data_IF_987581087485
#
_entry.id   IF_987581087485
#
_cell.length_a   1.000
_cell.length_b   1.000
_cell.length_c   1.000
_cell.angle_alpha   90.00
_cell.angle_beta   90.00
_cell.angle_gamma   90.00
#
_symmetry.space_group_name_H-M   'P 1'
#
loop_
_entity.id
_entity.type
_entity.pdbx_description
1 polymer ?
#
# COMPACT_ATOMS: atom_id res chain seq x y z
N UNK A 1 -3.31 2.45 -9.19
CA UNK A 1 -1.79 3.25 -7.83
C UNK A 1 -1.05 1.83 -8.13
N UNK A 2 0.20 2.34 -8.42
CA UNK A 2 1.79 1.60 -8.09
C UNK A 2 1.89 1.78 -6.99
N UNK A 3 1.90 0.81 -5.55
CA UNK A 3 2.33 1.40 -4.32
C UNK A 3 4.22 1.82 -4.54
N UNK A 4 4.88 1.00 -5.20
CA UNK A 4 6.29 0.98 -5.36
C UNK A 4 6.80 0.41 -7.13
N UNK A 5 8.08 0.90 -7.46
CA UNK A 5 8.45 0.33 -8.87
C UNK A 5 9.34 -0.92 -8.86
N UNK A 6 8.89 -2.06 -7.80
CA UNK A 6 9.11 -3.49 -7.56
C UNK A 6 8.31 -4.36 -9.49
N UNK A 7 9.30 -4.77 -10.16
CA UNK A 7 8.86 -5.83 -11.02
C UNK A 7 7.26 -6.45 -10.68
N UNK A 8 7.41 -7.26 -9.60
CA UNK A 8 6.31 -7.84 -9.14
C UNK A 8 4.79 -7.11 -8.56
N UNK A 9 5.22 -5.88 -8.05
CA UNK A 9 4.19 -5.22 -8.17
C UNK A 9 3.70 -4.38 -9.66
N UNK A 10 4.30 -4.15 -10.38
CA UNK A 10 3.93 -3.64 -11.70
C UNK A 10 3.93 -4.91 -12.91
N UNK A 11 4.26 -5.78 -12.65
CA UNK A 11 4.12 -6.86 -13.89
C UNK A 11 3.16 -7.09 -14.35
N UNK A 12 1.55 -6.76 -13.56
CA UNK A 12 0.25 -7.30 -13.96
C UNK A 12 -0.11 -6.05 -15.32
N UNK A 13 0.38 -4.73 -14.90
CA UNK A 13 -0.05 -3.69 -15.61
C UNK A 13 -0.61 -3.93 -17.47
N UNK A 14 0.23 -4.64 -17.85
CA UNK A 14 -0.18 -5.56 -19.75
C UNK A 14 -1.39 -5.66 -19.65
N UNK A 15 -1.97 -6.62 -18.04
CA UNK A 15 -3.10 -7.16 -18.25
C UNK A 15 -4.60 -5.75 -18.11
N UNK A 16 -4.12 -4.73 -17.00
CA UNK A 16 -4.87 -3.74 -16.97
C UNK A 16 -5.20 -2.83 -18.24
N UNK A 17 -3.74 -2.98 -18.95
CA UNK A 17 -3.77 -1.75 -20.19
C UNK A 17 -5.04 -2.60 -21.13
N UNK A 18 -4.54 -3.59 -21.49
CA UNK A 18 -5.86 -4.51 -21.94
C UNK A 18 -7.75 -4.36 -22.13
N UNK A 19 -7.76 -4.50 -20.74
CA UNK A 19 -9.06 -4.17 -20.54
C UNK A 19 -9.46 -2.77 -20.10
N UNK A 20 -8.41 -1.97 -19.92
CA UNK A 20 -9.54 -0.50 -19.64
C UNK A 20 -7.79 0.18 -20.30
N UNK A 21 -7.79 0.61 -21.47
CA UNK A 21 -6.78 0.99 -21.85
C UNK A 21 -6.91 2.86 -21.48
N UNK A 22 -5.99 3.91 -21.41
CA UNK A 22 -5.91 5.09 -21.18
C UNK A 22 -6.65 4.85 -19.63
N UNK A 23 -6.07 4.25 -18.69
CA UNK A 23 -6.66 4.01 -17.50
C UNK A 23 -5.28 5.09 -16.47
N UNK A 24 -5.61 6.20 -15.52
CA UNK A 24 -4.82 6.69 -15.32
C UNK A 24 -4.32 5.87 -13.60
N UNK A 25 -2.44 5.74 -13.94
CA UNK A 25 -2.01 5.52 -12.92
C UNK A 25 -0.99 6.15 -11.90
N UNK A 26 -1.60 6.50 -10.67
CA UNK A 26 -1.02 7.12 -9.78
C UNK A 26 0.15 5.90 -9.54
N UNK A 27 1.46 6.73 -8.90
CA UNK A 27 2.57 5.60 -8.62
C UNK A 27 3.38 6.90 -8.28
N UNK A 28 5.02 6.21 -7.22
CA UNK A 28 5.65 7.30 -6.55
C UNK A 28 6.71 8.01 -7.74
N UNK A 29 7.51 8.80 -7.25
CA UNK A 29 8.91 8.48 -8.10
C UNK A 29 9.24 7.49 -8.18
N UNK A 30 9.46 7.27 -9.56
CA UNK A 30 9.75 5.59 -9.97
C UNK A 30 10.87 6.21 -11.07
N UNK A 31 12.05 4.95 -11.47
CA UNK A 31 13.06 4.34 -12.68
C UNK A 31 11.63 5.30 -14.12
N UNK A 32 12.96 6.09 -14.79
CA UNK A 32 12.33 6.79 -16.34
C UNK A 32 11.57 5.34 -17.05
N UNK A 33 12.50 4.52 -17.03
CA UNK A 33 12.04 3.04 -17.69
C UNK A 33 10.78 2.63 -17.67
N UNK A 34 10.12 2.33 -16.15
CA UNK A 34 9.24 1.82 -15.42
C UNK A 34 8.21 3.16 -16.22
N UNK A 35 8.37 4.68 -15.76
CA UNK A 35 7.29 5.48 -16.51
C UNK A 35 7.22 5.14 -18.33
N UNK A 36 7.94 5.30 -18.86
CA UNK A 36 8.28 5.24 -20.08
C UNK A 36 7.02 3.50 -20.67
N UNK A 37 7.51 2.33 -20.13
CA UNK A 37 6.66 1.21 -20.10
C UNK A 37 5.34 1.37 -20.05
N UNK A 38 4.89 1.91 -18.91
CA UNK A 38 3.69 2.42 -18.70
C UNK A 38 2.50 2.90 -20.09
N UNK A 39 3.51 3.80 -20.48
CA UNK A 39 3.19 5.06 -21.40
C UNK A 39 2.80 3.89 -22.73
N UNK A 40 3.85 3.30 -22.98
CA UNK A 40 3.92 2.33 -23.98
C UNK A 40 2.77 1.59 -24.11
N UNK A 41 2.27 0.88 -22.95
CA UNK A 41 1.10 -0.03 -23.09
C UNK A 41 -0.09 0.99 -22.84
N UNK A 42 -0.14 2.09 -23.32
CA UNK A 42 -1.50 2.81 -23.29
C UNK A 42 -2.00 3.49 -22.37
N UNK A 43 -1.14 3.42 -20.80
CA UNK A 43 -1.49 4.18 -19.40
C UNK A 43 -0.94 5.01 -19.49
N UNK A 44 -1.95 5.69 -18.27
CA UNK A 44 -1.43 7.65 -18.06
C UNK A 44 -0.92 7.69 -16.70
N UNK A 45 0.40 7.03 -16.81
CA UNK A 45 1.42 7.24 -15.40
C UNK A 45 1.33 9.09 -14.64
N UNK A 46 0.89 9.24 -13.91
CA UNK A 46 0.84 10.15 -12.66
C UNK A 46 1.99 10.31 -11.62
N UNK A 47 3.17 10.50 -12.45
CA UNK A 47 4.27 10.17 -10.43
C UNK A 47 3.74 11.73 -9.99
N UNK A 48 3.99 11.30 -8.48
CA UNK A 48 3.41 12.36 -7.88
C UNK A 48 4.27 11.48 -6.45
N UNK A 49 4.29 13.13 -5.52
CA UNK A 49 5.61 12.58 -3.92
C UNK A 49 4.22 13.07 -2.97
N UNK A 50 3.36 13.40 -3.23
CA UNK A 50 2.63 14.45 -2.27
C UNK A 50 1.60 13.38 -1.84
N UNK A 51 0.88 13.12 -1.05
CA UNK A 51 -0.45 12.76 -0.69
C UNK A 51 -1.44 12.94 -1.30
N UNK A 52 -2.64 12.39 -2.08
CA UNK A 52 -3.62 13.15 -2.38
C UNK A 52 -4.83 12.68 -2.05
N UNK A 53 -5.80 12.79 -2.58
CA UNK A 53 -7.58 12.29 -2.32
C UNK A 53 -7.85 11.82 -4.07
N UNK A 54 -7.52 10.02 -4.01
CA UNK A 54 -7.85 10.06 -5.85
C UNK A 54 -9.84 10.09 -5.74
N UNK A 55 -10.45 10.08 -4.84
CA UNK A 55 -12.19 9.79 -4.67
C UNK A 55 -12.32 10.30 -3.30
N UNK A 56 -13.46 10.81 -3.38
CA UNK A 56 -14.26 11.05 -1.92
C UNK A 56 -13.94 9.93 -0.70
N UNK A 57 -13.62 9.43 -1.06
CA UNK A 57 -13.34 7.90 -0.05
C UNK A 57 -12.14 7.25 -0.12
N UNK A 58 -11.57 7.74 -0.89
CA UNK A 58 -10.07 7.04 -0.88
C UNK A 58 -9.20 8.19 -0.81
N UNK A 59 -8.06 8.01 -0.30
CA UNK A 59 -6.64 8.50 -0.30
C UNK A 59 -5.13 7.64 -0.13
N UNK A 60 -4.62 8.15 -1.51
CA UNK A 60 -3.31 7.93 -1.38
C UNK A 60 -2.10 8.43 -0.64
N UNK A 61 -1.19 7.87 0.43
CA UNK A 61 -0.14 8.69 0.92
C UNK A 61 0.66 9.44 0.08
N UNK A 62 1.07 10.20 1.01
CA UNK A 62 2.67 10.51 0.35
C UNK A 62 3.97 9.32 0.18
N UNK A 63 4.86 9.44 -0.93
CA UNK A 63 5.82 8.25 -1.15
C UNK A 63 6.65 9.05 -0.43
N UNK A 64 6.85 8.07 0.59
CA UNK A 64 7.97 7.68 1.70
C UNK A 64 9.14 6.61 1.08
N UNK A 65 10.28 7.40 1.91
CA UNK A 65 11.59 6.50 1.28
C UNK A 65 11.63 5.54 2.24
N UNK A 66 12.28 4.40 1.31
CA UNK A 66 12.43 3.35 2.38
C UNK A 66 13.36 2.33 1.53
N UNK A 67 14.14 1.36 1.80
CA UNK A 67 15.31 0.65 1.13
C UNK A 67 15.17 1.18 0.03
N UNK A 68 15.60 2.50 -0.72
CA UNK A 68 16.85 3.07 -1.73
C UNK A 68 15.13 3.63 -2.59
N UNK A 69 14.08 3.31 -2.36
CA UNK A 69 12.53 3.58 -3.14
C UNK A 69 12.02 4.60 -2.71
N UNK A 70 10.89 4.76 -3.41
CA UNK A 70 9.55 5.40 -2.67
C UNK A 70 8.59 4.59 -2.52
N UNK A 71 7.78 4.62 -1.69
CA UNK A 71 5.90 3.72 -1.89
C UNK A 71 5.09 5.01 -1.06
N UNK A 72 4.09 4.10 -2.13
CA UNK A 72 2.73 4.53 -1.34
C UNK A 72 1.86 4.01 -0.87
N UNK A 73 0.76 4.14 0.23
CA UNK A 73 -0.26 3.36 0.62
C UNK A 73 -1.85 4.03 0.52
N UNK A 74 -2.20 3.03 -0.09
CA UNK A 74 -3.93 3.60 -0.19
C UNK A 74 -5.17 3.41 1.02
N UNK A 75 -5.47 4.42 1.26
CA UNK A 75 -6.61 3.97 2.15
C UNK A 75 -8.09 4.28 1.52
N UNK A 76 -8.91 3.36 1.76
CA UNK A 76 -10.38 3.65 1.32
C UNK A 76 -11.11 3.39 2.27
N UNK A 77 -12.49 4.24 2.59
CA UNK A 77 -13.43 4.53 3.24
C UNK A 77 -14.63 3.63 2.95
N UNK A 78 -15.51 2.80 3.23
CA UNK A 78 -16.54 1.90 2.62
C UNK A 78 -17.22 1.87 4.21
N UNK A 79 -18.75 2.06 4.27
CA UNK A 79 -19.06 2.95 4.59
C UNK A 79 -18.42 3.33 6.47
N UNK A 80 -18.49 2.81 7.75
CA UNK A 80 -18.02 3.30 8.74
C UNK A 80 -16.45 2.59 8.95
N UNK A 81 -16.04 1.76 8.00
CA UNK A 81 -14.77 0.82 7.75
C UNK A 81 -13.40 1.78 6.94
N UNK A 82 -12.73 1.86 7.40
CA UNK A 82 -11.53 2.48 6.65
C UNK A 82 -10.66 0.83 6.16
N UNK A 83 -10.13 0.59 5.35
CA UNK A 83 -9.36 -0.42 4.74
C UNK A 83 -8.11 0.55 4.15
N UNK A 84 -6.65 0.02 4.93
CA UNK A 84 -5.59 0.32 4.06
C UNK A 84 -4.99 -0.51 3.58
N UNK A 85 -4.44 -0.23 2.25
CA UNK A 85 -3.80 -1.54 1.17
C UNK A 85 -2.15 -1.08 1.25
N UNK A 86 -1.78 -1.89 1.75
CA UNK A 86 -0.03 -1.77 1.57
C UNK A 86 0.57 -2.58 0.54
N UNK A 87 1.71 -2.03 -0.12
CA UNK A 87 2.73 -2.89 -1.14
C UNK A 87 3.26 -3.57 -0.12
N UNK A 88 4.78 -3.23 -0.12
CA UNK A 88 5.94 -4.48 0.41
C UNK A 88 5.88 -3.67 1.90
N UNK A 89 5.34 -2.29 1.98
CA UNK A 89 6.22 -1.59 3.41
C UNK A 89 7.37 -1.36 4.00
N UNK A 90 8.10 -0.95 2.68
CA UNK A 90 9.40 -0.75 2.69
C UNK A 90 10.06 0.52 3.71
N UNK A 91 9.49 1.45 3.97
CA UNK A 91 8.87 2.74 4.65
C UNK A 91 8.95 2.40 6.14
N UNK A 92 8.33 1.20 6.48
CA UNK A 92 7.70 0.78 7.56
C UNK A 92 5.97 1.26 7.47
N UNK A 93 5.15 -0.22 7.91
CA UNK A 93 3.62 -0.24 7.67
C UNK A 93 2.97 0.47 8.05
N UNK A 94 3.17 0.99 10.09
CA UNK A 94 2.52 2.04 10.51
C UNK A 94 2.72 3.08 9.86
N UNK A 95 4.14 3.58 9.49
CA UNK A 95 4.60 4.71 8.54
C UNK A 95 3.46 5.23 7.44
N UNK A 96 3.39 4.40 6.54
CA UNK A 96 2.69 3.89 5.47
C UNK A 96 1.08 4.47 5.74
N UNK A 97 0.33 3.25 6.38
CA UNK A 97 -0.76 3.60 7.42
C UNK A 97 -1.05 4.90 7.76
N UNK A 98 -0.01 5.37 8.75
CA UNK A 98 -0.73 6.76 9.72
C UNK A 98 -0.88 7.94 8.67
N UNK A 99 0.21 8.05 7.47
CA UNK A 99 -0.07 9.15 6.18
C UNK A 99 -1.00 8.76 5.58
N UNK A 100 -1.48 7.51 4.92
CA UNK A 100 -2.37 7.63 4.16
C UNK A 100 -3.92 7.80 4.91
N UNK A 101 -3.77 7.44 6.37
CA UNK A 101 -5.26 7.67 6.98
C UNK A 101 -5.53 9.14 6.96
N UNK A 102 -4.08 9.60 7.36
CA UNK A 102 -4.44 11.55 7.75
C UNK A 102 -5.17 12.16 6.48
N UNK A 103 -4.55 11.54 5.18
CA UNK A 103 -4.35 12.12 4.00
C UNK A 103 -6.03 11.68 4.00
N UNK A 104 -6.53 10.59 4.11
CA UNK A 104 -8.04 10.41 3.93
C UNK A 104 -8.92 11.24 5.37
N UNK A 105 -8.56 11.59 6.08
CA UNK A 105 -9.29 12.39 7.03
C UNK A 105 -9.39 11.20 8.37
N UNK A 106 -9.11 10.12 8.48
CA UNK A 106 -9.44 9.42 9.89
C UNK A 106 -8.20 9.22 10.71
N UNK A 107 -8.82 8.77 12.08
CA UNK A 107 -8.00 8.35 12.78
C UNK A 107 -7.24 6.86 12.96
N UNK A 108 -8.19 6.12 12.42
CA UNK A 108 -8.09 4.87 12.46
C UNK A 108 -9.01 3.91 11.17
N UNK A 109 -8.41 2.66 11.14
CA UNK A 109 -8.49 1.85 10.41
C UNK A 109 -8.89 0.58 10.94
N UNK A 110 -10.23 -0.05 10.33
CA UNK A 110 -10.64 -1.73 10.83
C UNK A 110 -9.77 -2.49 9.87
N UNK A 111 -8.70 -2.73 8.94
CA UNK A 111 -8.41 -3.31 8.57
C UNK A 111 -6.85 -2.65 7.33
N UNK A 112 -5.49 -3.43 8.05
CA UNK A 112 -4.22 -3.36 6.77
C UNK A 112 -4.58 -4.68 5.77
N UNK A 113 -4.03 -4.78 4.59
CA UNK A 113 -3.51 -5.40 4.01
C UNK A 113 -2.61 -5.41 3.27
N UNK A 114 -1.58 -6.18 3.09
CA UNK A 114 -0.55 -5.97 2.41
C UNK A 114 1.10 -6.83 2.38
N UNK A 115 1.88 -6.68 1.85
CA UNK A 115 3.18 -6.76 2.00
C UNK A 115 3.45 -6.04 3.99
N UNK A 116 4.42 -6.67 4.67
CA UNK A 116 5.05 -5.78 6.18
C UNK A 116 6.47 -5.89 5.83
N UNK A 117 6.93 -6.59 4.74
CA UNK A 117 8.20 -6.18 4.54
C UNK A 117 9.16 -7.13 5.63
N UNK A 118 8.94 -8.36 6.28
CA UNK A 118 9.15 -8.72 7.42
C UNK A 118 9.39 -8.22 8.59
N UNK A 119 8.66 -6.56 8.97
CA UNK A 119 8.34 -5.85 9.90
C UNK A 119 8.57 -7.01 11.70
N UNK A 120 9.66 -6.44 12.15
CA UNK A 120 10.03 -6.66 13.40
C UNK A 120 8.70 -6.42 14.18
N UNK A 121 8.78 -7.09 15.88
CA UNK A 121 7.61 -7.00 16.48
C UNK A 121 6.85 -5.62 16.78
N UNK A 122 8.06 -4.39 17.09
CA UNK A 122 7.85 -3.74 17.27
C UNK A 122 7.04 -2.43 16.43
N UNK A 123 7.37 -2.75 15.05
CA UNK A 123 6.28 -2.20 13.52
C UNK A 123 5.36 -2.74 13.71
N UNK A 124 5.11 -3.73 13.99
CA UNK A 124 4.09 -5.14 13.75
C UNK A 124 2.93 -3.84 14.99
N UNK A 125 3.21 -4.38 15.99
CA UNK A 125 2.45 -3.75 17.47
C UNK A 125 2.26 -2.05 17.04
N UNK A 126 3.00 -1.48 16.58
CA UNK A 126 2.80 0.22 16.27
C UNK A 126 1.73 0.33 14.98
N UNK A 127 1.63 -0.86 14.07
CA UNK A 127 0.19 -0.79 13.06
C UNK A 127 -0.43 -1.26 13.61
N UNK A 128 -0.67 -2.27 14.73
CA UNK A 128 -1.90 -2.44 15.45
C UNK A 128 -2.37 -1.25 16.14
N UNK A 129 -2.17 -0.13 16.61
CA UNK A 129 -2.23 1.04 17.24
C UNK A 129 -3.19 1.83 16.31
N UNK A 130 -2.75 1.57 15.15
CA UNK A 130 -3.38 2.34 14.09
C UNK A 130 -4.84 1.85 13.26
N UNK A 131 -4.73 0.18 13.70
CA UNK A 131 -5.85 -0.56 12.69
C UNK A 131 -6.30 -1.65 13.45
N UNK A 132 -7.41 -2.16 13.74
CA UNK A 132 -7.93 -3.23 14.08
C UNK A 132 -7.60 -4.46 13.59
N UNK A 133 -7.30 -4.88 12.46
CA UNK A 133 -6.75 -6.10 11.91
C UNK A 133 -5.70 -5.93 11.04
N UNK A 134 -5.05 -6.97 10.37
CA UNK A 134 -4.03 -7.26 9.77
C UNK A 134 -4.24 -8.51 9.04
N UNK A 135 -4.36 -8.15 7.55
CA UNK A 135 -3.97 -9.19 6.78
C UNK A 135 -2.83 -9.38 5.85
N UNK A 136 -1.71 -10.03 6.23
CA UNK A 136 -0.59 -10.16 5.96
C UNK A 136 0.15 -11.23 4.69
N UNK A 137 0.21 -10.31 4.49
CA UNK A 137 0.66 -10.95 2.29
C UNK A 137 1.64 -10.82 1.98
N UNK A 138 2.43 -11.86 0.85
CA UNK A 138 3.49 -11.21 0.17
C UNK A 138 4.74 -11.78 0.97
N UNK A 139 5.25 -10.76 1.06
CA UNK A 139 6.77 -10.12 1.67
C UNK A 139 6.67 -10.47 3.25
N UNK A 140 5.46 -10.99 3.82
CA UNK A 140 5.27 -10.51 5.59
C UNK A 140 5.72 -11.39 6.57
N UNK A 141 6.29 -12.92 6.12
CA UNK A 141 7.37 -13.69 6.89
C UNK A 141 6.71 -13.67 8.19
N UNK A 142 8.05 -13.26 8.69
CA UNK A 142 8.13 -13.10 10.28
C UNK A 142 7.33 -11.89 11.15
N UNK A 143 6.69 -11.07 10.68
CA UNK A 143 5.41 -10.41 11.02
C UNK A 143 4.08 -11.25 10.71
N UNK A 144 3.51 -11.96 9.75
CA UNK A 144 2.25 -12.87 9.73
C UNK A 144 2.90 -13.56 10.89
N UNK A 145 4.05 -14.71 10.90
CA UNK A 145 4.14 -15.72 11.94
C UNK A 145 4.41 -15.45 13.62
N UNK A 146 4.62 -13.73 13.55
CA UNK A 146 4.31 -12.94 14.73
C UNK A 146 2.52 -12.84 15.25
N UNK A 147 1.83 -12.27 14.71
CA UNK A 147 0.60 -12.11 14.37
C UNK A 147 -0.38 -12.97 14.53
N UNK A 148 0.10 -14.52 14.04
CA UNK A 148 -0.78 -15.85 14.33
C UNK A 148 -0.67 -15.96 15.60
N UNK A 149 1.04 -16.40 16.28
CA UNK A 149 1.13 -16.77 17.62
C UNK A 149 1.07 -15.88 18.60
N UNK A 150 0.97 -14.45 18.73
CA UNK A 150 0.99 -13.69 19.72
C UNK A 150 -0.31 -12.48 19.69
N UNK A 151 -0.91 -12.08 18.48
CA UNK A 151 -1.97 -11.33 17.98
C UNK A 151 -3.07 -12.18 17.27
N UNK A 152 -3.69 -13.19 17.65
CA UNK A 152 -4.78 -13.97 16.48
C UNK A 152 -5.77 -13.16 16.53
N UNK A 153 -6.57 -12.69 17.80
CA UNK A 153 -7.83 -11.90 17.05
C UNK A 153 -7.86 -10.31 16.44
N UNK A 154 -6.35 -10.06 15.85
CA UNK A 154 -5.95 -9.21 14.94
C UNK A 154 -5.12 -10.02 13.90
N UNK A 155 -5.31 -11.24 13.56
CA UNK A 155 -4.81 -11.53 12.14
C UNK A 155 -5.98 -12.32 11.46
N UNK A 156 -6.02 -11.74 10.19
CA UNK A 156 -6.70 -12.52 9.33
C UNK A 156 -5.13 -13.12 8.17
N UNK A 157 -5.68 -14.44 8.27
CA UNK A 157 -4.87 -15.68 6.98
C UNK A 157 -5.96 -15.41 5.97
N UNK A 158 -5.24 -14.84 4.55
CA UNK A 158 -5.52 -14.95 3.65
C UNK A 158 -4.65 -15.76 2.59
N UNK A 159 -4.30 -17.20 3.15
CA UNK A 159 -4.07 -18.66 2.51
C UNK A 159 -4.56 -19.31 1.98
#
# INVERSE_FOLDING_TARGET
MLSHPHQDHYGGFPCVAEVAPGTVVYMPPSPSHVVSWMRELGLVPVVQSKGLKAAPNAAISPALDGAGLREHALAVKENECVSVLLGCSHPGPSRLAATALRILGAGHACLAIGGLHNAEAAEVEALLELVGRIAPIHCSGRAAEYLASRKPGSYINVA
#
